data_IF_612039125786
#
_entry.id   IF_612039125786
#
_cell.length_a   1.000
_cell.length_b   1.000
_cell.length_c   1.000
_cell.angle_alpha   90.00
_cell.angle_beta   90.00
_cell.angle_gamma   90.00
#
_symmetry.space_group_name_H-M   'P 1'
#
loop_
_entity.id
_entity.type
_entity.pdbx_description
1 polymer ?
#
# COMPACT_ATOMS: atom_id res chain seq x y z
N UNK A 1 18.29 -12.82 -2.49
CA UNK A 1 16.51 -13.15 -1.98
C UNK A 1 15.41 -12.23 -3.02
N UNK A 2 15.03 -12.35 -3.57
CA UNK A 2 13.79 -11.70 -4.51
C UNK A 2 13.07 -11.17 -3.18
N UNK A 3 12.78 -10.30 -2.48
CA UNK A 3 11.97 -9.73 -1.72
C UNK A 3 10.63 -9.14 -2.63
N UNK A 4 10.01 -9.96 -2.23
CA UNK A 4 7.96 -10.38 -2.58
C UNK A 4 7.80 -9.08 -1.67
N UNK A 5 6.89 -8.10 -2.44
CA UNK A 5 6.66 -6.74 -1.95
C UNK A 5 5.07 -7.56 -2.09
N UNK A 6 4.33 -7.37 -0.91
CA UNK A 6 2.87 -7.61 -1.21
C UNK A 6 2.19 -6.62 -0.96
N UNK A 7 1.04 -6.30 -1.68
CA UNK A 7 0.09 -5.41 -1.90
C UNK A 7 -1.13 -5.60 -1.69
N UNK A 8 -2.19 -5.70 -0.72
CA UNK A 8 -3.30 -6.34 -0.18
C UNK A 8 -4.35 -4.88 -0.08
N UNK A 9 -6.05 -5.04 -0.03
CA UNK A 9 -6.99 -4.36 0.08
C UNK A 9 -6.71 -3.11 -0.83
N UNK A 10 -6.28 -3.29 -2.15
CA UNK A 10 -6.46 -1.38 -3.33
C UNK A 10 -7.54 -1.59 -3.36
N UNK A 11 -8.69 -0.41 -3.17
CA UNK A 11 -9.55 -0.78 -3.45
C UNK A 11 -10.01 -0.49 -4.99
N UNK A 12 -11.24 -0.87 -5.62
CA UNK A 12 -10.94 -0.76 -7.34
C UNK A 12 -11.20 0.64 -7.54
N UNK A 13 -11.82 1.87 -6.83
CA UNK A 13 -11.77 3.01 -7.49
C UNK A 13 -10.60 3.58 -7.05
N UNK A 14 -9.42 3.28 -6.41
CA UNK A 14 -7.99 3.45 -6.34
C UNK A 14 -7.47 3.14 -7.83
N UNK A 15 -7.36 1.72 -7.91
CA UNK A 15 -6.70 0.72 -8.98
C UNK A 15 -7.15 1.82 -10.60
N UNK A 16 -6.16 2.71 -11.07
CA UNK A 16 -5.63 3.43 -12.32
C UNK A 16 -4.66 2.53 -13.07
N UNK A 17 -4.74 2.43 -14.09
CA UNK A 17 -3.35 1.72 -14.66
C UNK A 17 -2.23 2.04 -14.42
N UNK A 18 -1.60 1.73 -14.53
CA UNK A 18 0.10 1.97 -13.96
C UNK A 18 -0.09 2.58 -12.11
N UNK A 19 -1.01 1.93 -11.55
CA UNK A 19 -0.53 2.85 -9.92
C UNK A 19 -0.07 1.63 -9.02
N UNK A 20 -0.57 0.22 -9.44
CA UNK A 20 0.15 -0.98 -8.48
C UNK A 20 1.31 -1.08 -9.17
N UNK A 21 2.07 -0.53 -10.20
CA UNK A 21 3.45 -0.22 -10.56
C UNK A 21 4.60 0.43 -9.78
N UNK A 22 3.49 1.83 -9.85
CA UNK A 22 4.24 2.68 -8.92
C UNK A 22 4.45 2.30 -7.07
N UNK A 23 3.49 1.80 -6.83
CA UNK A 23 3.25 0.90 -5.70
C UNK A 23 4.20 -0.02 -5.38
N UNK A 24 4.54 -0.19 -5.79
CA UNK A 24 5.56 -1.86 -5.93
C UNK A 24 7.04 -0.49 -6.02
N UNK A 25 7.16 -0.40 -7.14
CA UNK A 25 8.04 0.83 -7.16
C UNK A 25 8.77 1.45 -5.96
N UNK A 26 7.38 2.32 -5.17
CA UNK A 26 7.28 2.80 -3.97
C UNK A 26 7.82 2.42 -2.95
N UNK A 27 7.25 1.20 -2.52
CA UNK A 27 8.00 0.09 -1.43
C UNK A 27 9.10 -0.38 -1.58
N UNK A 28 9.46 -0.43 -2.92
CA UNK A 28 11.08 -0.93 -3.22
C UNK A 28 12.21 -0.32 -2.27
N UNK A 29 11.72 0.77 -3.32
CA UNK A 29 12.90 2.19 -2.59
C UNK A 29 12.41 2.71 -1.26
N UNK A 30 12.01 1.91 -0.60
CA UNK A 30 11.57 2.42 0.88
C UNK A 30 11.42 1.32 1.70
N UNK A 31 12.30 0.41 1.50
CA UNK A 31 12.62 -1.21 1.94
C UNK A 31 11.07 -1.49 2.60
N UNK A 32 10.20 -0.83 1.71
CA UNK A 32 8.72 -1.77 2.48
C UNK A 32 8.34 -3.14 1.82
N UNK A 33 8.17 -4.11 2.39
CA UNK A 33 7.65 -5.33 2.21
C UNK A 33 6.18 -5.48 1.95
N UNK A 34 5.31 -4.89 2.72
CA UNK A 34 4.34 -5.01 2.82
C UNK A 34 3.61 -3.43 2.97
N UNK A 35 2.32 -3.54 2.23
CA UNK A 35 1.44 -2.69 2.33
C UNK A 35 0.31 -2.94 1.61
N UNK A 36 -1.22 -2.55 3.28
CA UNK A 36 -2.56 -2.82 2.92
C UNK A 36 -3.44 -1.22 3.32
N UNK A 37 -4.37 -1.19 2.51
CA UNK A 37 -5.37 -0.07 2.45
C UNK A 37 -6.26 -0.92 3.45
N UNK A 38 -6.39 -0.05 5.07
CA UNK A 38 -7.20 -0.45 5.83
C UNK A 38 -8.36 0.91 6.00
N UNK A 39 -9.12 0.94 7.43
CA UNK A 39 -9.94 1.78 7.78
C UNK A 39 -11.14 1.87 6.86
N UNK A 40 -11.49 3.15 7.01
CA UNK A 40 -12.75 3.55 6.38
C UNK A 40 -13.15 3.24 5.22
N UNK A 41 -12.29 3.35 3.87
CA UNK A 41 -11.88 2.76 2.52
C UNK A 41 -11.97 1.36 2.48
N UNK A 42 -11.22 0.56 2.91
CA UNK A 42 -11.19 -0.88 3.38
C UNK A 42 -13.11 -1.15 3.43
N UNK A 43 -13.34 -0.42 4.03
CA UNK A 43 -14.69 -0.97 4.33
C UNK A 43 -16.06 0.23 3.48
N UNK A 44 -15.53 0.40 2.67
CA UNK A 44 -16.45 1.21 1.53
C UNK A 44 -17.47 2.36 2.25
N UNK A 45 -16.99 3.08 3.51
CA UNK A 45 -17.59 3.74 4.30
C UNK A 45 -16.95 5.26 4.60
N UNK A 46 -15.92 5.37 3.31
CA UNK A 46 -15.01 6.81 2.85
C UNK A 46 -16.18 7.77 2.30
N UNK A 47 -15.97 8.79 2.87
CA UNK A 47 -16.46 10.17 2.31
C UNK A 47 -15.46 11.29 1.63
N UNK A 48 -15.81 12.23 0.61
CA UNK A 48 -14.71 13.04 0.16
C UNK A 48 -13.80 13.59 0.80
N UNK A 49 -13.54 13.64 2.59
CA UNK A 49 -12.76 14.56 3.22
C UNK A 49 -12.71 13.46 4.04
N UNK A 50 -12.43 12.02 4.18
CA UNK A 50 -11.88 10.82 4.67
C UNK A 50 -10.77 11.04 4.37
N UNK A 51 -9.76 10.45 5.32
CA UNK A 51 -8.18 10.20 4.80
C UNK A 51 -8.19 8.59 4.59
N UNK A 52 -6.93 8.53 3.89
CA UNK A 52 -6.63 7.05 3.51
C UNK A 52 -5.62 6.07 4.66
N UNK A 53 -6.17 5.08 4.91
CA UNK A 53 -5.33 4.54 5.98
C UNK A 53 -4.62 4.05 5.68
N UNK A 54 -3.37 3.59 5.67
CA UNK A 54 -2.30 2.86 5.29
C UNK A 54 -1.64 2.00 5.72
N UNK A 55 -1.57 0.65 6.04
CA UNK A 55 -0.61 0.07 6.66
C UNK A 55 0.57 -0.98 6.25
N UNK A 56 1.93 -0.35 6.64
CA UNK A 56 3.13 -0.75 5.81
C UNK A 56 4.06 -1.75 6.81
N UNK A 57 4.91 -2.59 6.30
CA UNK A 57 5.68 -3.24 7.09
C UNK A 57 6.92 -2.96 6.30
N UNK A 58 8.35 -2.85 7.07
CA UNK A 58 9.40 -2.91 6.81
C UNK A 58 10.29 -3.98 6.32
N UNK A 59 11.07 -4.01 5.95
CA UNK A 59 12.01 -5.39 6.06
C UNK A 59 13.09 -5.32 7.19
N UNK A 60 13.09 -6.84 7.76
CA UNK A 60 13.96 -6.63 8.68
C UNK A 60 15.47 -5.98 8.57
N UNK A 61 15.62 -5.26 9.40
CA UNK A 61 16.74 -4.46 9.15
C UNK A 61 17.38 -3.27 8.73
N UNK A 62 16.01 -3.15 7.75
CA UNK A 62 16.02 -1.40 7.05
C UNK A 62 16.57 -0.66 8.41
N UNK A 63 17.69 0.16 7.89
CA UNK A 63 17.62 1.51 8.69
C UNK A 63 16.91 2.23 8.18
N UNK A 64 15.74 2.54 7.60
CA UNK A 64 15.10 3.82 7.43
C UNK A 64 14.27 4.13 8.04
#
# INVERSE_FOLDING_TARGET
MSVKIEIQNLPEELRKEGLEEKLVEICKKNDIVFMAIFGSFAKGKQKRRSDIDIAIEFERGSEK
#
